data_IF_398538522449
#
_entry.id   IF_398538522449
#
_cell.length_a   1.000
_cell.length_b   1.000
_cell.length_c   1.000
_cell.angle_alpha   90.00
_cell.angle_beta   90.00
_cell.angle_gamma   90.00
#
_symmetry.space_group_name_H-M   'P 1'
#
loop_
_entity.id
_entity.type
_entity.pdbx_description
1 polymer ?
#
# COMPACT_ATOMS: atom_id res chain seq x y z
N UNK A 1 10.97 9.11 17.57
CA UNK A 1 11.30 7.56 17.06
C UNK A 1 11.16 7.66 15.70
N UNK A 2 11.74 7.57 14.40
CA UNK A 2 11.29 7.67 12.66
C UNK A 2 11.66 6.14 12.52
N UNK A 3 10.40 5.41 12.26
CA UNK A 3 10.00 4.32 11.93
C UNK A 3 10.20 4.15 10.27
N UNK A 4 10.35 2.64 9.69
CA UNK A 4 10.57 2.60 8.83
C UNK A 4 8.91 2.40 8.42
N UNK A 5 8.53 1.36 8.87
CA UNK A 5 6.73 1.30 8.75
C UNK A 5 6.31 2.32 8.56
N UNK A 6 6.53 3.40 9.14
CA UNK A 6 5.71 4.80 9.26
C UNK A 6 5.87 5.45 8.32
N UNK A 7 6.78 5.33 7.48
CA UNK A 7 7.37 6.30 6.37
C UNK A 7 8.48 7.10 6.94
N UNK A 8 9.06 6.36 7.81
CA UNK A 8 9.96 7.20 8.66
C UNK A 8 9.92 8.64 9.51
N UNK A 9 8.26 8.35 9.48
CA UNK A 9 7.82 9.61 10.68
C UNK A 9 7.60 8.66 11.85
N UNK A 10 7.28 9.44 12.77
CA UNK A 10 7.01 8.66 14.19
C UNK A 10 5.13 7.92 14.09
N UNK A 11 5.83 7.30 14.89
CA UNK A 11 4.39 6.16 15.19
C UNK A 11 3.20 6.46 15.67
N UNK A 12 2.02 6.74 15.06
CA UNK A 12 1.01 7.99 15.98
C UNK A 12 1.14 6.81 17.22
N UNK A 13 0.19 8.08 17.80
CA UNK A 13 0.27 7.54 19.48
C UNK A 13 -1.13 7.06 19.77
N UNK A 14 -2.17 6.80 19.05
CA UNK A 14 -3.25 5.44 18.84
C UNK A 14 -3.02 4.30 19.05
N UNK A 15 -1.85 3.88 17.96
CA UNK A 15 -1.08 2.73 17.80
C UNK A 15 -0.32 2.84 18.66
N UNK A 16 0.50 3.28 19.10
CA UNK A 16 1.21 2.90 20.32
C UNK A 16 0.64 2.94 21.86
N UNK A 17 -0.50 3.12 21.67
CA UNK A 17 -1.49 2.69 23.40
C UNK A 17 -1.86 1.60 23.01
N UNK A 18 -2.18 1.21 21.70
CA UNK A 18 -2.69 -0.12 21.40
C UNK A 18 -1.93 -1.63 21.27
N UNK A 19 -0.30 -0.79 20.93
CA UNK A 19 0.66 -1.51 20.92
C UNK A 19 0.84 -2.38 22.66
N UNK A 20 0.46 -1.31 23.67
CA UNK A 20 1.02 -1.81 25.12
C UNK A 20 -0.82 -3.07 25.08
N UNK A 21 -1.44 -3.16 24.47
CA UNK A 21 -2.57 -3.77 24.48
C UNK A 21 -2.86 -4.94 23.84
N UNK A 22 -1.88 -5.15 22.59
CA UNK A 22 -1.31 -6.19 21.50
C UNK A 22 -0.24 -6.57 22.55
N UNK A 23 0.87 -6.74 23.30
CA UNK A 23 1.53 -7.38 24.51
C UNK A 23 1.02 -8.50 25.21
N UNK A 24 -0.20 -8.03 25.89
CA UNK A 24 -0.87 -8.64 26.70
C UNK A 24 -1.53 -10.13 26.11
N UNK A 25 -1.51 -9.49 24.80
CA UNK A 25 -2.43 -11.05 24.30
C UNK A 25 -1.07 -12.26 24.02
N UNK A 26 -1.20 -13.29 23.50
CA UNK A 26 -0.42 -14.74 23.13
C UNK A 26 -0.03 -14.24 22.02
N UNK A 27 1.31 -14.65 21.69
CA UNK A 27 1.48 -14.19 20.24
C UNK A 27 1.23 -15.49 19.33
N UNK A 28 0.23 -16.40 19.71
CA UNK A 28 -0.42 -17.38 18.89
C UNK A 28 -1.64 -16.68 18.56
N UNK A 29 -2.15 -16.40 19.58
CA UNK A 29 -3.57 -15.15 19.42
C UNK A 29 -3.17 -13.73 18.56
N UNK A 30 -2.22 -13.49 18.70
CA UNK A 30 -1.90 -12.27 17.76
C UNK A 30 -1.60 -12.60 16.39
N UNK A 31 -0.76 -13.98 15.94
CA UNK A 31 -0.37 -14.52 14.82
C UNK A 31 -2.08 -14.71 14.44
N UNK A 32 -2.50 -15.33 14.57
CA UNK A 32 -3.89 -15.93 14.16
C UNK A 32 -5.02 -14.14 13.87
N UNK A 33 -4.95 -13.57 14.77
CA UNK A 33 -6.01 -11.94 14.63
C UNK A 33 -4.85 -11.37 13.44
N UNK A 34 -3.50 -11.44 12.82
CA UNK A 34 -3.02 -10.78 12.15
C UNK A 34 -3.84 -11.57 10.81
N UNK A 35 -3.79 -13.09 11.14
CA UNK A 35 -4.14 -13.65 9.02
C UNK A 35 -5.73 -13.26 9.15
N UNK A 36 -6.44 -13.02 10.44
CA UNK A 36 -7.83 -12.65 9.74
C UNK A 36 -7.38 -11.36 9.13
N UNK A 37 -7.08 -10.42 9.96
CA UNK A 37 -6.54 -8.98 9.46
C UNK A 37 -6.05 -8.72 7.70
N UNK A 38 -4.90 -9.80 7.73
CA UNK A 38 -4.63 -9.56 6.43
C UNK A 38 -5.51 -10.68 5.07
N UNK A 39 -6.56 -11.27 5.70
CA UNK A 39 -7.34 -12.07 4.80
C UNK A 39 -8.10 -10.86 4.51
N UNK A 40 -8.74 -10.46 5.72
CA UNK A 40 -10.01 -8.82 5.43
C UNK A 40 -9.13 -7.82 4.45
N UNK A 41 -7.50 -7.82 4.08
CA UNK A 41 -7.44 -6.46 3.33
C UNK A 41 -7.19 -7.15 1.80
N UNK A 42 -6.87 -8.39 1.90
CA UNK A 42 -6.88 -9.30 0.15
C UNK A 42 -8.74 -8.86 -0.09
N UNK A 43 -9.52 -10.07 0.49
CA UNK A 43 -11.00 -10.51 0.36
C UNK A 43 -11.84 -9.69 1.13
N UNK A 44 -12.34 -8.42 1.15
CA UNK A 44 -13.17 -8.22 2.28
C UNK A 44 -14.77 -8.05 1.98
N UNK A 45 -15.40 -8.48 2.96
CA UNK A 45 -15.21 -7.96 4.49
C UNK A 45 -14.66 -8.99 5.27
N UNK A 46 -13.83 -7.96 6.03
CA UNK A 46 -12.99 -8.92 7.52
C UNK A 46 -14.50 -9.66 7.92
N UNK A 47 -13.68 -10.68 8.42
CA UNK A 47 -14.57 -11.86 9.51
C UNK A 47 -14.59 -11.33 10.79
N UNK A 48 -15.34 -10.72 11.24
CA UNK A 48 -15.16 -10.26 12.58
C UNK A 48 -15.70 -11.28 13.83
N UNK A 49 -16.89 -12.61 13.41
CA UNK A 49 -17.02 -13.49 13.99
C UNK A 49 -16.17 -13.89 14.71
N UNK A 50 -15.40 -14.61 13.31
CA UNK A 50 -14.23 -15.41 13.74
C UNK A 50 -13.15 -14.57 15.05
N UNK A 51 -12.69 -13.49 14.42
CA UNK A 51 -12.07 -12.13 15.45
C UNK A 51 -12.64 -12.28 16.60
N UNK A 52 -13.83 -12.16 16.89
CA UNK A 52 -14.68 -12.18 18.18
C UNK A 52 -14.51 -13.47 19.07
N UNK A 53 -14.74 -14.70 18.49
CA UNK A 53 -14.24 -16.21 18.56
C UNK A 53 -12.65 -16.23 19.76
N UNK A 54 -11.83 -15.59 18.99
CA UNK A 54 -10.54 -15.64 19.07
C UNK A 54 -10.07 -15.14 20.64
N UNK A 55 -11.12 -13.98 20.75
CA UNK A 55 -11.26 -12.91 21.87
C UNK A 55 -12.08 -13.88 23.16
N UNK A 56 -12.97 -13.61 22.83
CA UNK A 56 -13.83 -14.65 23.77
C UNK A 56 -13.81 -15.93 24.94
N UNK A 57 -12.48 -16.47 24.16
CA UNK A 57 -11.87 -17.61 25.04
C UNK A 57 -11.17 -17.17 26.51
N UNK A 58 -10.87 -16.38 26.84
CA UNK A 58 -9.92 -15.43 27.88
C UNK A 58 -10.55 -14.37 28.98
N UNK A 59 -10.35 -14.83 30.15
CA UNK A 59 -11.33 -13.80 31.06
C UNK A 59 -10.31 -12.04 30.50
N UNK A 60 -9.04 -12.32 30.14
CA UNK A 60 -8.01 -10.86 30.11
C UNK A 60 -8.56 -9.80 28.83
N UNK A 61 -9.05 -10.90 27.80
CA UNK A 61 -9.32 -10.41 26.82
C UNK A 61 -10.65 -9.57 26.60
N UNK A 62 -11.77 -9.69 27.62
CA UNK A 62 -12.92 -9.06 27.53
C UNK A 62 -12.91 -7.87 28.00
N UNK A 63 -11.45 -6.95 28.24
CA UNK A 63 -11.21 -5.52 28.73
C UNK A 63 -10.73 -4.88 27.49
N UNK A 64 -10.30 -5.82 26.44
CA UNK A 64 -9.44 -5.17 25.49
C UNK A 64 -10.54 -4.77 24.21
N UNK A 65 -10.42 -3.42 23.68
CA UNK A 65 -10.70 -3.30 22.39
C UNK A 65 -9.75 -3.83 21.01
N UNK A 66 -11.14 -5.00 21.17
CA UNK A 66 -11.11 -5.71 19.84
C UNK A 66 -10.61 -5.29 18.13
N UNK A 67 -11.59 -3.67 18.19
CA UNK A 67 -11.55 -2.68 17.18
C UNK A 67 -10.43 -1.85 16.84
N UNK A 68 -9.96 -1.69 18.21
CA UNK A 68 -8.54 -0.91 18.34
C UNK A 68 -7.55 -2.10 17.88
N UNK A 69 -7.38 -3.50 18.09
CA UNK A 69 -6.63 -4.16 18.27
C UNK A 69 -6.27 -4.65 16.75
N UNK A 70 -7.53 -4.48 15.67
CA UNK A 70 -7.53 -5.17 14.48
C UNK A 70 -7.56 -3.48 13.56
N UNK A 71 -7.52 -2.83 14.06
CA UNK A 71 -6.95 -1.50 13.32
C UNK A 71 -5.63 -0.37 13.19
N UNK A 72 -5.27 -1.09 14.88
CA UNK A 72 -3.53 -1.17 14.63
C UNK A 72 -2.95 -2.51 13.73
N UNK A 73 -3.18 -3.88 13.74
CA UNK A 73 -2.58 -4.36 12.88
C UNK A 73 -2.75 -3.92 11.30
N UNK A 74 -4.17 -3.82 11.24
CA UNK A 74 -4.38 -3.26 9.63
C UNK A 74 -3.64 -2.20 9.06
N UNK A 75 -3.45 -1.18 9.89
CA UNK A 75 -2.19 0.01 10.05
C UNK A 75 -1.23 -0.48 9.90
N UNK A 76 -0.55 -1.49 10.81
CA UNK A 76 0.98 -2.12 10.15
C UNK A 76 1.44 -2.46 9.70
N UNK A 77 0.52 -3.69 9.17
CA UNK A 77 0.14 -4.17 7.50
C UNK A 77 0.16 -3.47 6.48
N UNK A 78 -0.44 -2.62 6.41
CA UNK A 78 -1.20 -1.86 5.40
C UNK A 78 0.27 -0.77 5.24
N UNK A 79 0.48 -0.05 6.65
CA UNK A 79 1.98 1.16 5.82
C UNK A 79 3.07 0.32 6.00
N UNK A 80 3.44 -0.93 5.99
CA UNK A 80 4.64 -1.86 6.29
C UNK A 80 4.08 -2.22 4.28
N UNK A 81 3.47 -2.62 4.09
CA UNK A 81 3.26 -2.62 2.23
C UNK A 81 3.20 -1.26 1.77
N UNK A 82 2.87 -0.35 2.13
CA UNK A 82 2.79 1.01 1.59
C UNK A 82 4.43 1.93 1.14
N UNK A 83 5.35 1.17 2.72
CA UNK A 83 6.33 2.43 2.79
C UNK A 83 7.01 1.26 1.85
N UNK A 84 7.20 0.15 1.44
CA UNK A 84 7.58 -1.03 1.11
C UNK A 84 8.90 -1.89 2.37
N UNK A 85 8.69 -1.59 3.70
CA UNK A 85 9.53 -1.71 4.59
C UNK A 85 9.75 -3.12 4.76
N UNK A 86 11.17 -3.41 4.68
CA UNK A 86 11.62 -4.81 4.99
C UNK A 86 11.14 -5.43 6.14
N UNK A 87 10.34 -6.59 6.23
CA UNK A 87 9.66 -7.26 7.57
C UNK A 87 10.46 -7.94 8.49
N UNK A 88 12.16 -7.82 8.09
CA UNK A 88 13.09 -7.17 9.62
C UNK A 88 13.35 -6.34 10.63
N UNK A 89 13.26 -5.07 9.35
CA UNK A 89 13.13 -4.13 10.01
C UNK A 89 11.80 -4.00 10.96
N UNK A 90 10.70 -4.12 10.29
CA UNK A 90 9.76 -3.85 10.91
C UNK A 90 9.86 -4.51 12.35
N UNK A 91 10.19 -6.19 12.11
CA UNK A 91 10.09 -6.68 13.75
C UNK A 91 11.16 -6.26 14.54
N UNK A 92 12.36 -5.73 13.83
CA UNK A 92 12.65 -4.55 15.12
C UNK A 92 12.14 -3.19 15.45
N UNK A 93 11.88 -2.70 14.73
CA UNK A 93 10.97 -1.49 15.12
C UNK A 93 9.72 -1.66 16.38
N UNK A 94 8.77 -3.04 15.62
CA UNK A 94 7.86 -3.04 16.34
C UNK A 94 8.08 -3.81 18.13
N UNK A 95 9.70 -4.38 18.28
CA UNK A 95 10.23 -4.22 19.45
C UNK A 95 10.22 -3.34 20.24
N UNK A 96 11.02 -2.23 19.54
CA UNK A 96 11.34 -0.55 19.80
C UNK A 96 9.72 -0.61 20.37
N UNK A 97 8.91 -0.37 20.03
CA UNK A 97 7.19 -0.12 20.59
C UNK A 97 6.93 -0.70 21.70
N UNK A 98 7.62 -1.50 22.18
CA UNK A 98 7.17 -2.47 23.10
C UNK A 98 6.15 -3.79 23.15
N UNK A 99 6.16 -3.99 21.64
CA UNK A 99 5.64 -5.91 21.49
C UNK A 99 6.89 -6.54 21.78
N UNK A 100 6.86 -7.34 22.75
CA UNK A 100 7.76 -9.47 22.74
C UNK A 100 8.36 -9.38 21.74
N UNK A 101 9.29 -10.29 21.40
CA UNK A 101 9.88 -10.96 20.32
C UNK A 101 9.51 -11.63 19.50
N UNK A 102 8.39 -12.75 20.53
CA UNK A 102 7.56 -13.44 19.89
C UNK A 102 6.48 -13.14 18.92
N UNK A 103 5.83 -11.88 19.77
CA UNK A 103 4.99 -11.51 19.04
C UNK A 103 5.11 -10.44 17.89
N UNK A 104 6.65 -9.85 17.73
CA UNK A 104 6.87 -9.11 16.38
C UNK A 104 7.53 -10.26 15.46
N UNK A 105 7.92 -11.36 15.84
CA UNK A 105 8.25 -12.44 14.87
C UNK A 105 7.01 -13.07 14.69
N UNK A 106 5.70 -13.05 15.14
CA UNK A 106 4.37 -14.14 14.39
C UNK A 106 3.78 -12.99 13.91
N UNK A 107 3.47 -11.64 13.89
CA UNK A 107 3.36 -10.73 12.89
C UNK A 107 4.04 -10.78 11.87
N UNK A 108 5.36 -10.86 11.81
CA UNK A 108 6.58 -11.09 10.60
C UNK A 108 6.28 -11.76 9.87
N UNK A 109 6.47 -13.24 10.22
CA UNK A 109 5.55 -14.37 9.28
C UNK A 109 4.91 -14.08 8.57
N UNK A 110 3.71 -13.63 9.24
CA UNK A 110 1.90 -13.72 8.20
C UNK A 110 2.21 -12.55 7.47
N UNK A 111 3.16 -11.48 7.51
CA UNK A 111 3.61 -10.53 6.42
C UNK A 111 4.57 -10.93 5.46
N UNK A 112 5.07 -11.86 5.84
CA UNK A 112 6.35 -12.48 4.90
C UNK A 112 5.44 -13.40 3.83
N UNK A 113 4.43 -13.89 4.42
CA UNK A 113 3.92 -15.10 3.49
C UNK A 113 3.09 -14.24 2.78
N UNK A 114 2.34 -13.35 2.56
CA UNK A 114 1.06 -12.76 1.62
C UNK A 114 1.80 -11.18 1.78
N UNK A 115 3.16 -10.55 1.91
CA UNK A 115 3.72 -9.75 0.99
C UNK A 115 3.14 -9.04 0.17
N UNK A 116 3.71 -10.09 -1.13
CA UNK A 116 3.12 -9.76 -2.54
C UNK A 116 1.67 -9.83 -2.76
N UNK A 117 0.93 -10.26 -1.87
CA UNK A 117 -0.50 -10.32 -2.12
C UNK A 117 -1.10 -9.64 -1.59
N UNK A 118 -0.27 -8.63 -0.82
CA UNK A 118 -1.30 -7.38 0.28
C UNK A 118 -1.09 -6.46 -1.19
N UNK A 119 0.25 -6.52 -1.21
CA UNK A 119 1.01 -5.20 -2.33
C UNK A 119 0.09 -5.16 -3.41
N UNK A 120 0.25 -6.21 -4.03
CA UNK A 120 -0.94 -6.07 -5.23
C UNK A 120 -2.28 -5.88 -4.98
N UNK A 121 -3.09 -6.16 -4.34
CA UNK A 121 -4.40 -5.58 -3.91
C UNK A 121 -4.68 -4.73 -3.64
N UNK A 122 -3.75 -3.76 -2.73
CA UNK A 122 -3.72 -2.40 -2.44
C UNK A 122 -3.16 -1.56 -3.64
N UNK A 123 -2.55 -2.29 -4.27
CA UNK A 123 -2.06 -1.59 -5.67
C UNK A 123 -3.21 -1.59 -6.76
N UNK A 124 -4.13 -2.36 -6.57
CA UNK A 124 -5.34 -2.63 -7.82
C UNK A 124 -6.55 -1.51 -7.05
N UNK A 125 -6.32 -1.62 -5.99
CA UNK A 125 -7.50 -0.83 -5.11
C UNK A 125 -7.01 0.71 -4.82
N UNK A 126 -5.67 1.10 -5.40
CA UNK A 126 -5.38 2.65 -4.79
C UNK A 126 -6.05 3.53 -6.55
N UNK A 127 -5.85 4.55 -5.84
CA UNK A 127 -6.24 5.87 -7.00
C UNK A 127 -5.45 5.81 -7.74
N UNK A 128 -5.40 5.13 -9.06
CA UNK A 128 -3.71 5.73 -9.46
C UNK A 128 -4.71 6.61 -10.87
N UNK A 129 -3.65 7.69 -11.56
CA UNK A 129 -4.07 8.54 -13.06
C UNK A 129 -3.99 7.27 -13.62
N UNK A 130 -5.17 7.32 -14.19
CA UNK A 130 -5.54 6.81 -15.86
C UNK A 130 -4.33 6.83 -16.73
N UNK A 131 -3.68 5.27 -16.63
CA UNK A 131 -2.53 4.97 -17.71
C UNK A 131 -2.90 5.64 -19.27
N UNK A 132 -2.05 6.08 -20.04
CA UNK A 132 -2.24 5.60 -21.40
C UNK A 132 -2.28 4.39 -21.75
N UNK A 133 -3.14 3.66 -22.49
CA UNK A 133 -3.66 2.31 -23.03
C UNK A 133 -2.58 2.13 -24.00
N UNK A 134 -2.76 2.62 -25.22
CA UNK A 134 -2.59 2.73 -26.68
C UNK A 134 -2.25 4.02 -26.88
N UNK A 135 -1.52 4.19 -28.01
CA UNK A 135 -2.07 5.70 -28.93
C UNK A 135 -1.59 4.94 -30.50
N UNK A 136 -2.88 5.51 -31.18
CA UNK A 136 -2.78 5.37 -32.65
C UNK A 136 -2.81 6.53 -33.24
N UNK A 137 -1.49 6.92 -34.43
CA UNK A 137 -1.27 8.10 -34.72
C UNK A 137 -1.93 7.50 -36.29
N UNK A 138 -2.62 8.45 -37.30
CA UNK A 138 -3.32 8.60 -38.61
C UNK A 138 -2.72 9.55 -38.95
N UNK A 139 -1.91 9.53 -40.17
CA UNK A 139 -1.48 11.09 -41.10
C UNK A 139 -2.54 11.23 -42.08
N UNK A 140 -3.11 12.26 -41.98
CA UNK A 140 -3.87 12.61 -43.26
C UNK A 140 -3.38 13.84 -44.11
N UNK A 141 -2.71 13.16 -45.10
CA UNK A 141 -2.08 14.05 -46.10
C UNK A 141 -2.76 14.90 -47.01
N UNK A 142 -4.02 15.27 -47.05
CA UNK A 142 -5.08 16.63 -47.60
C UNK A 142 -5.31 17.73 -46.63
N UNK A 143 -5.20 17.25 -45.16
CA UNK A 143 -5.34 18.20 -44.27
C UNK A 143 -4.23 18.72 -43.61
N UNK A 144 -3.38 18.11 -44.07
CA UNK A 144 -1.85 18.63 -42.71
C UNK A 144 -2.01 18.48 -41.61
N UNK A 145 -2.69 17.28 -41.33
CA UNK A 145 -3.42 17.16 -39.96
C UNK A 145 -3.32 15.73 -39.82
N UNK A 146 -2.42 15.31 -38.06
CA UNK A 146 -2.75 14.06 -37.87
C UNK A 146 -3.49 13.75 -36.55
N UNK A 147 -3.86 12.26 -36.81
CA UNK A 147 -5.40 11.58 -35.71
C UNK A 147 -4.57 10.78 -35.00
N UNK A 148 -4.62 11.30 -33.63
CA UNK A 148 -4.46 10.46 -32.48
C UNK A 148 -5.72 10.11 -32.08
N UNK A 149 -5.59 8.56 -32.23
CA UNK A 149 -6.66 7.67 -31.58
C UNK A 149 -5.66 7.28 -29.81
N UNK A 150 -6.25 7.83 -28.67
CA UNK A 150 -5.74 7.80 -27.49
C UNK A 150 -6.44 6.85 -26.45
N UNK A 151 -6.20 5.71 -26.54
CA UNK A 151 -6.71 4.91 -25.30
C UNK A 151 -6.52 5.25 -23.92
N UNK A 152 -7.20 5.45 -23.08
CA UNK A 152 -6.91 5.83 -21.53
C UNK A 152 -8.61 4.74 -20.85
N UNK A 153 -8.83 4.37 -20.05
CA UNK A 153 -9.20 3.34 -19.31
C UNK A 153 -10.23 2.94 -20.38
N UNK A 154 -10.23 1.95 -20.84
CA UNK A 154 -11.15 1.43 -22.10
C UNK A 154 -11.72 2.18 -23.24
N UNK A 155 -11.66 3.17 -22.77
CA UNK A 155 -11.78 4.28 -23.84
C UNK A 155 -11.07 5.10 -24.83
N UNK A 156 -11.94 5.11 -26.15
CA UNK A 156 -10.60 5.55 -27.21
C UNK A 156 -11.30 7.52 -27.43
N UNK A 157 -10.34 8.12 -27.07
CA UNK A 157 -10.50 9.32 -27.72
C UNK A 157 -9.81 9.47 -28.31
N UNK A 158 -10.36 10.37 -29.55
CA UNK A 158 -9.70 11.23 -30.83
C UNK A 158 -9.85 11.87 -30.66
N UNK A 159 -8.54 12.92 -31.13
CA UNK A 159 -7.78 14.45 -31.31
C UNK A 159 -7.41 14.17 -32.45
N UNK A 160 -7.64 15.71 -33.08
CA UNK A 160 -6.87 15.73 -34.95
C UNK A 160 -5.85 17.00 -34.17
N UNK A 161 -4.81 17.17 -34.46
CA UNK A 161 -3.75 18.11 -34.33
C UNK A 161 -3.02 18.33 -35.85
N UNK A 162 -2.59 19.42 -35.84
CA UNK A 162 -1.51 19.76 -36.92
C UNK A 162 -0.70 19.47 -36.70
N UNK A 163 -0.08 19.89 -37.43
CA UNK A 163 1.78 19.60 -37.74
C UNK A 163 2.11 20.40 -36.72
N UNK A 164 1.88 21.72 -36.58
CA UNK A 164 2.43 22.83 -35.43
C UNK A 164 2.46 22.28 -33.87
N UNK A 165 1.22 21.99 -34.02
CA UNK A 165 0.62 21.32 -32.52
C UNK A 165 1.52 20.14 -31.66
N UNK A 166 1.82 19.08 -33.09
CA UNK A 166 2.15 18.50 -33.32
C UNK A 166 4.26 18.32 -32.43
N UNK A 167 4.69 19.39 -33.37
CA UNK A 167 6.02 19.77 -33.07
C UNK A 167 5.87 19.93 -31.70
N UNK A 168 5.26 20.91 -30.90
CA UNK A 168 5.02 21.40 -30.08
C UNK A 168 4.61 20.39 -28.59
N UNK A 169 3.95 19.69 -28.97
CA UNK A 169 3.98 18.06 -28.10
C UNK A 169 5.20 17.56 -27.76
N UNK A 170 5.41 17.01 -29.00
CA UNK A 170 6.97 17.00 -29.22
C UNK A 170 8.36 17.14 -28.42
N UNK A 171 8.11 18.41 -29.04
CA UNK A 171 9.41 19.16 -27.87
C UNK A 171 8.69 19.18 -25.94
N UNK A 172 8.12 19.78 -25.98
CA UNK A 172 7.22 18.87 -24.30
C UNK A 172 7.76 17.58 -23.80
N UNK A 173 7.40 16.46 -24.40
CA UNK A 173 7.73 15.30 -24.07
C UNK A 173 8.57 15.26 -24.13
N UNK A 174 9.46 15.39 -24.87
CA UNK A 174 11.17 14.89 -24.84
C UNK A 174 11.84 16.10 -23.69
N UNK A 175 10.88 17.04 -23.47
CA UNK A 175 12.16 17.76 -22.08
C UNK A 175 11.59 17.38 -20.95
N UNK A 176 9.96 16.54 -20.61
CA UNK A 176 9.43 16.09 -19.51
C UNK A 176 10.88 14.62 -19.57
N UNK A 177 11.13 13.64 -20.41
CA UNK A 177 11.37 12.85 -20.19
C UNK A 177 12.82 12.98 -19.24
N UNK A 178 13.58 13.61 -19.41
CA UNK A 178 14.84 13.29 -18.70
C UNK A 178 14.02 13.53 -16.94
N UNK A 179 13.21 14.71 -17.00
CA UNK A 179 12.93 14.22 -15.41
C UNK A 179 12.12 13.63 -14.92
N UNK A 180 11.06 12.60 -16.02
CA UNK A 180 10.45 11.62 -15.28
C UNK A 180 11.58 10.07 -15.25
N UNK A 181 12.59 10.59 -16.00
CA UNK A 181 13.38 9.57 -15.56
C UNK A 181 14.19 9.71 -14.06
N UNK A 182 14.90 10.83 -13.92
CA UNK A 182 14.89 11.60 -12.46
C UNK A 182 14.38 10.69 -11.42
N UNK A 183 12.32 11.07 -11.78
CA UNK A 183 11.57 10.61 -10.66
C UNK A 183 11.56 9.26 -10.89
N UNK A 184 12.33 8.64 -11.80
CA UNK A 184 12.02 6.83 -12.01
C UNK A 184 13.23 6.63 -10.65
N UNK A 185 14.45 7.27 -11.15
CA UNK A 185 15.72 6.93 -10.25
C UNK A 185 15.56 7.23 -8.68
N UNK A 186 14.22 8.06 -8.56
CA UNK A 186 13.92 8.37 -7.26
C UNK A 186 13.29 7.28 -6.22
N UNK A 187 13.80 6.01 -5.77
CA UNK A 187 13.93 5.09 -4.47
C UNK A 187 13.39 6.29 -3.84
N UNK A 188 12.64 6.15 -2.91
CA UNK A 188 11.99 7.16 -1.77
C UNK A 188 13.31 6.84 -0.56
N UNK A 189 14.22 8.10 -0.88
CA UNK A 189 15.62 8.42 -0.28
C UNK A 189 15.10 8.93 1.28
N UNK A 190 14.72 8.54 1.81
CA UNK A 190 14.23 9.14 3.54
C UNK A 190 15.37 9.42 4.58
N UNK A 191 15.62 10.40 4.31
CA UNK A 191 16.70 11.79 5.16
C UNK A 191 15.88 11.48 6.49
#
# INVERSE_FOLDING_TARGET
MKFRFCGNSDCPDWVLAVINTLSKLSSVKLKLLTQIVVEGIIDPPLNMEKALKLFSESKLDSNLDLKACISCLRYIVVSTARFVCETTALQSELQQLGLPREHSSAIKKVIDDKQNVIIKKLESSSLKVNALESLTVKVNKESDCALLDIKVNGKINQVTVTSHTVDILLKNLRELRPKMEELKGYKYKST
#
